data_IF_498589035692
#
_entry.id   IF_498589035692
#
_cell.length_a   1.000
_cell.length_b   1.000
_cell.length_c   1.000
_cell.angle_alpha   90.00
_cell.angle_beta   90.00
_cell.angle_gamma   90.00
#
_symmetry.space_group_name_H-M   'P 1'
#
loop_
_entity.id
_entity.type
_entity.pdbx_description
1 polymer ?
#
# COMPACT_ATOMS: atom_id res chain seq x y z
N UNK A 1 9.24 -3.90 -7.01
CA UNK A 1 7.72 -2.96 -7.42
C UNK A 1 7.88 -1.81 -6.32
N UNK A 2 7.04 -2.10 -5.85
CA UNK A 2 6.39 -0.99 -4.76
C UNK A 2 7.80 -0.83 -3.68
N UNK A 3 8.33 -1.78 -3.17
CA UNK A 3 9.33 -2.00 -2.23
C UNK A 3 10.45 -1.19 -3.29
N UNK A 4 11.12 -1.03 -4.11
CA UNK A 4 12.31 -0.64 -4.84
C UNK A 4 11.73 1.16 -4.70
N UNK A 5 10.52 1.37 -5.27
CA UNK A 5 10.15 3.11 -4.92
C UNK A 5 10.47 3.56 -3.59
N UNK A 6 9.90 3.14 -2.72
CA UNK A 6 9.95 3.21 -1.73
C UNK A 6 11.08 3.19 -0.75
N UNK A 7 12.05 2.98 -1.30
CA UNK A 7 13.20 2.84 -0.81
C UNK A 7 14.49 3.93 -1.17
N UNK A 8 13.59 4.15 -2.87
CA UNK A 8 14.05 6.15 -3.48
C UNK A 8 13.30 6.78 -3.01
N UNK A 9 12.26 6.82 -2.15
CA UNK A 9 11.47 7.70 -1.57
C UNK A 9 12.32 8.21 -0.49
N UNK A 10 11.69 9.73 -0.21
CA UNK A 10 12.10 10.26 1.49
C UNK A 10 11.58 9.83 2.32
N UNK A 11 11.36 9.31 2.83
CA UNK A 11 10.36 8.30 4.19
C UNK A 11 11.35 8.78 5.18
N UNK A 12 10.57 8.75 6.17
CA UNK A 12 10.98 9.67 7.52
C UNK A 12 11.55 8.28 8.32
N UNK A 13 12.45 8.34 9.31
CA UNK A 13 12.94 7.12 9.44
C UNK A 13 11.48 6.15 10.89
N UNK A 14 11.20 7.25 11.30
CA UNK A 14 10.48 6.97 12.25
C UNK A 14 9.12 6.23 11.84
N UNK A 15 8.64 6.37 10.16
CA UNK A 15 7.77 5.37 9.75
C UNK A 15 8.11 4.14 9.06
N UNK A 16 9.57 4.09 8.50
CA UNK A 16 10.04 2.49 7.91
C UNK A 16 9.93 1.53 8.31
N UNK A 17 9.56 0.70 7.95
CA UNK A 17 9.59 -0.68 7.83
C UNK A 17 8.20 -0.80 8.22
N UNK A 18 7.56 -1.42 9.23
CA UNK A 18 6.35 -2.40 10.00
C UNK A 18 5.37 -1.20 9.71
N UNK A 19 5.40 0.30 9.98
CA UNK A 19 4.20 1.04 9.88
C UNK A 19 4.21 1.64 8.33
N UNK A 20 4.83 1.48 8.12
CA UNK A 20 4.64 2.20 6.29
C UNK A 20 4.02 0.84 5.78
N UNK A 21 4.30 -0.44 5.94
CA UNK A 21 3.53 -1.67 5.31
C UNK A 21 2.61 -1.68 5.70
N UNK A 22 1.93 -1.22 7.16
CA UNK A 22 0.87 -1.11 7.68
C UNK A 22 -0.40 -0.65 6.67
N UNK A 23 0.20 0.65 6.95
CA UNK A 23 -0.34 1.99 5.93
C UNK A 23 -0.35 1.45 4.63
N UNK A 24 0.47 0.82 3.75
CA UNK A 24 0.80 0.36 2.64
C UNK A 24 -0.64 -1.20 2.45
N UNK A 25 -0.63 -1.74 3.23
CA UNK A 25 -1.84 -3.15 3.72
C UNK A 25 -2.86 -1.84 3.82
N UNK A 26 -3.17 -1.02 4.09
CA UNK A 26 -4.73 -0.35 4.03
C UNK A 26 -5.37 0.05 2.94
N UNK A 27 -4.01 0.87 2.28
CA UNK A 27 -4.19 1.11 0.79
C UNK A 27 -4.78 0.63 0.04
N UNK A 28 -4.23 -0.48 -0.09
CA UNK A 28 -4.53 -2.02 -1.02
C UNK A 28 -5.55 -2.94 -0.45
N UNK A 29 -6.04 -2.54 0.81
CA UNK A 29 -7.46 -2.79 0.59
C UNK A 29 -8.70 -2.51 0.71
N UNK A 30 -8.29 -0.93 0.49
CA UNK A 30 -9.38 -0.19 -0.17
C UNK A 30 -9.31 0.28 -1.32
N UNK A 31 -8.14 0.08 -2.46
CA UNK A 31 -8.18 -0.52 -3.69
C UNK A 31 -8.82 -1.36 -4.49
N UNK A 32 -8.76 -2.59 -3.37
CA UNK A 32 -9.51 -3.51 -3.61
C UNK A 32 -10.65 -3.93 -3.61
N UNK A 33 -11.44 -2.99 -1.97
CA UNK A 33 -12.78 -2.86 -1.63
C UNK A 33 -13.67 -2.21 -3.27
N UNK A 34 -12.87 -1.35 -3.82
CA UNK A 34 -13.66 -1.04 -5.52
C UNK A 34 -13.70 -1.86 -6.33
N UNK A 35 -13.51 -3.67 -6.02
CA UNK A 35 -13.67 -4.47 -6.67
C UNK A 35 -14.40 -5.32 -6.09
N UNK A 36 -14.72 -5.19 -5.07
CA UNK A 36 -15.95 -5.87 -4.03
C UNK A 36 -17.14 -6.16 -4.99
N UNK A 37 -18.07 -5.67 -5.64
CA UNK A 37 -19.05 -5.25 -6.73
C UNK A 37 -18.84 -5.98 -8.37
N UNK A 38 -17.63 -6.03 -8.28
CA UNK A 38 -16.89 -6.37 -10.02
C UNK A 38 -17.41 -7.62 -10.02
N UNK A 39 -18.73 -8.00 -11.14
CA UNK A 39 -18.72 -9.16 -11.55
C UNK A 39 -18.70 -9.02 -12.95
N UNK A 40 -17.88 -10.05 -13.77
CA UNK A 40 -17.70 -9.61 -14.84
C UNK A 40 -18.85 -11.13 -15.38
N UNK A 41 -20.56 -10.41 -16.18
CA UNK A 41 -21.00 -11.80 -16.62
C UNK A 41 -20.90 -12.03 -18.26
#
# INVERSE_FOLDING_TARGET
>A
GIRERLELAEVPEIIRGVPLALVCAGLMSIAFLGFAGFSIK
#
